data_IF_389783519231
#
_entry.id   IF_389783519231
#
_cell.length_a   1.000
_cell.length_b   1.000
_cell.length_c   1.000
_cell.angle_alpha   90.00
_cell.angle_beta   90.00
_cell.angle_gamma   90.00
#
_symmetry.space_group_name_H-M   'P 1'
#
loop_
_entity.id
_entity.type
_entity.pdbx_description
1 polymer ?
#
# COMPACT_ATOMS: atom_id res chain seq x y z
N UNK A 1 -6.43 8.30 -34.81
CA UNK A 1 -5.84 8.77 -33.24
C UNK A 1 -6.06 9.82 -32.29
N UNK A 2 -7.01 10.27 -32.36
CA UNK A 2 -7.43 11.57 -31.73
C UNK A 2 -6.29 12.05 -30.31
N UNK A 3 -5.17 12.67 -30.16
CA UNK A 3 -4.27 12.39 -29.25
C UNK A 3 -4.90 13.00 -28.12
N UNK A 4 -5.43 13.60 -27.90
CA UNK A 4 -7.02 14.36 -26.71
C UNK A 4 -7.63 12.87 -26.46
N UNK A 5 -8.23 11.80 -27.14
CA UNK A 5 -8.58 10.78 -26.37
C UNK A 5 -7.33 10.20 -25.41
N UNK A 6 -6.22 10.01 -25.85
CA UNK A 6 -5.01 9.47 -25.52
C UNK A 6 -5.02 9.99 -23.90
N UNK A 7 -4.95 11.79 -24.17
CA UNK A 7 -4.86 12.14 -22.96
C UNK A 7 -5.54 12.05 -21.47
N UNK A 8 -7.24 12.11 -22.21
CA UNK A 8 -7.85 11.61 -21.57
C UNK A 8 -8.12 10.38 -20.78
N UNK A 9 -7.73 9.50 -21.65
CA UNK A 9 -7.40 8.02 -21.29
C UNK A 9 -6.51 7.57 -20.17
N UNK A 10 -5.05 8.44 -20.53
CA UNK A 10 -4.18 8.70 -19.64
C UNK A 10 -4.53 9.61 -17.96
N UNK A 11 -5.30 10.16 -17.98
CA UNK A 11 -5.62 11.00 -16.72
C UNK A 11 -6.23 10.42 -16.17
N UNK A 12 -7.57 9.77 -16.91
CA UNK A 12 -8.50 8.79 -16.07
C UNK A 12 -7.88 7.50 -15.50
N UNK A 13 -6.95 7.12 -16.05
CA UNK A 13 -6.02 5.92 -15.48
C UNK A 13 -5.21 6.23 -14.17
N UNK A 14 -4.45 7.45 -14.47
CA UNK A 14 -3.84 7.78 -13.11
C UNK A 14 -4.70 8.32 -11.66
N UNK A 15 -5.76 9.03 -12.16
CA UNK A 15 -6.85 9.24 -11.14
C UNK A 15 -7.49 8.06 -10.71
N UNK A 16 -7.36 7.08 -11.31
CA UNK A 16 -8.05 5.54 -10.73
C UNK A 16 -6.89 4.51 -10.11
N UNK A 17 -5.70 4.73 -10.72
CA UNK A 17 -4.39 4.25 -9.94
C UNK A 17 -4.49 5.11 -8.75
N UNK A 18 -4.45 6.43 -9.05
CA UNK A 18 -4.51 7.18 -7.05
C UNK A 18 -5.44 6.36 -6.46
N UNK A 19 -6.50 6.48 -6.50
CA UNK A 19 -7.89 6.00 -5.68
C UNK A 19 -7.45 4.91 -4.92
N UNK A 20 -6.62 3.88 -6.11
CA UNK A 20 -6.84 2.63 -5.68
C UNK A 20 -5.36 1.93 -4.83
N UNK A 21 -4.28 3.05 -5.08
CA UNK A 21 -3.36 3.18 -4.21
C UNK A 21 -3.79 3.43 -2.89
N UNK A 22 -4.22 5.15 -2.63
CA UNK A 22 -4.16 5.72 -1.83
C UNK A 22 -4.61 4.82 -0.43
N UNK A 23 -5.74 3.58 0.11
CA UNK A 23 -5.56 3.07 0.86
C UNK A 23 -4.25 1.94 1.21
N UNK A 24 -3.82 1.37 0.04
CA UNK A 24 -2.22 0.47 0.20
C UNK A 24 -1.37 1.24 0.70
N UNK A 25 -0.93 2.79 0.43
CA UNK A 25 -0.24 3.42 0.62
C UNK A 25 -0.08 3.66 2.01
N UNK A 26 -1.64 4.50 2.93
CA UNK A 26 -1.97 4.75 4.00
C UNK A 26 -1.58 3.23 5.21
N UNK A 27 -1.85 2.06 4.54
CA UNK A 27 -1.27 1.14 4.90
C UNK A 27 -0.10 1.04 5.63
N UNK A 28 0.54 0.75 4.30
CA UNK A 28 2.33 -0.26 4.07
C UNK A 28 2.78 1.40 4.85
N UNK A 29 2.15 2.58 4.95
CA UNK A 29 2.73 3.64 5.64
C UNK A 29 2.78 3.33 7.04
N UNK A 30 1.92 3.34 7.84
CA UNK A 30 1.15 2.55 9.05
C UNK A 30 2.09 1.54 9.59
N UNK A 31 1.81 0.49 8.66
CA UNK A 31 2.36 -1.08 9.66
C UNK A 31 4.01 -0.97 9.36
N UNK A 32 4.47 0.06 8.30
CA UNK A 32 5.75 -0.01 8.07
C UNK A 32 6.60 1.06 9.59
N UNK A 33 5.61 1.76 9.57
CA UNK A 33 6.00 3.07 10.42
C UNK A 33 6.56 2.34 11.99
N UNK A 34 5.09 1.49 12.55
CA UNK A 34 4.81 0.70 13.70
C UNK A 34 6.20 -0.71 13.85
N UNK A 35 6.09 -1.35 12.40
CA UNK A 35 7.32 -2.43 12.50
C UNK A 35 8.62 -1.63 12.71
N UNK A 36 8.51 -1.06 11.87
CA UNK A 36 10.48 -0.27 12.41
C UNK A 36 10.12 0.42 13.52
N UNK A 37 9.50 0.83 14.18
CA UNK A 37 9.74 1.36 15.30
C UNK A 37 9.60 0.30 16.95
N UNK A 38 9.07 -1.00 16.63
CA UNK A 38 9.06 -2.12 17.01
C UNK A 38 10.15 -3.03 16.82
N UNK A 39 10.92 -2.67 15.71
CA UNK A 39 12.75 -3.47 15.76
C UNK A 39 13.24 -2.08 16.33
N UNK A 40 13.36 -0.94 16.56
CA UNK A 40 14.14 -0.29 17.22
C UNK A 40 14.27 -0.30 18.50
N UNK A 41 12.67 -0.13 18.95
CA UNK A 41 12.41 -0.17 20.63
C UNK A 41 13.62 -1.35 21.59
N UNK A 42 13.09 -2.57 20.35
CA UNK A 42 13.50 -3.73 21.11
C UNK A 42 14.73 -4.62 20.70
N UNK A 43 15.64 -3.44 20.31
CA UNK A 43 17.30 -3.85 19.14
C UNK A 43 17.06 -5.21 18.90
N UNK A 44 16.05 -6.03 18.52
CA UNK A 44 15.91 -7.32 17.31
C UNK A 44 16.07 -6.85 16.06
N UNK A 45 17.14 -6.93 15.41
CA UNK A 45 17.51 -6.78 13.92
C UNK A 45 16.71 -8.11 13.40
N UNK A 46 16.43 -8.76 13.85
CA UNK A 46 15.70 -10.18 12.46
C UNK A 46 14.86 -9.69 11.83
N UNK A 47 14.81 -9.82 10.64
CA UNK A 47 14.13 -9.62 9.52
C UNK A 47 13.29 -10.48 9.25
N UNK A 48 12.92 -11.75 9.94
CA UNK A 48 11.92 -12.73 10.32
C UNK A 48 10.36 -12.10 10.76
N UNK A 49 10.78 -11.29 12.21
CA UNK A 49 9.64 -10.88 12.82
C UNK A 49 8.99 -9.45 11.99
N UNK A 50 9.46 -8.89 10.59
CA UNK A 50 9.25 -8.08 10.49
C UNK A 50 7.99 -8.38 9.35
N UNK A 51 8.58 -9.35 8.76
CA UNK A 51 8.36 -10.02 7.16
C UNK A 51 6.71 -10.58 7.86
N UNK A 52 6.37 -11.46 9.10
CA UNK A 52 5.30 -11.95 8.80
C UNK A 52 4.22 -10.98 9.33
N UNK A 53 4.10 -10.30 9.97
CA UNK A 53 3.18 -9.09 10.81
C UNK A 53 3.15 -8.19 9.36
N UNK A 54 3.94 -8.11 8.75
CA UNK A 54 3.58 -6.87 7.36
C UNK A 54 2.67 -7.88 6.10
N UNK A 55 2.89 -9.36 6.15
CA UNK A 55 2.28 -9.78 5.44
C UNK A 55 0.68 -9.80 5.50
N UNK A 56 0.53 -10.26 7.00
CA UNK A 56 -0.73 -10.17 7.43
C UNK A 56 -1.65 -9.15 7.20
N UNK A 57 -0.48 -7.82 7.53
CA UNK A 57 -1.60 -6.33 7.50
C UNK A 57 -1.94 -6.07 5.72
N UNK A 58 -1.00 -6.45 4.83
CA UNK A 58 -0.86 -6.30 3.39
C UNK A 58 -2.44 -7.29 3.10
N UNK A 59 -2.50 -8.97 3.74
CA UNK A 59 -3.58 -9.20 3.21
C UNK A 59 -5.03 -8.42 3.78
N UNK A 60 -4.86 -8.27 4.88
CA UNK A 60 -5.98 -7.60 5.89
C UNK A 60 -6.63 -6.22 5.00
N UNK A 61 -5.46 -6.03 4.54
CA UNK A 61 -6.03 -4.19 3.54
C UNK A 61 -6.44 -4.97 2.97
N UNK A 62 -5.82 -5.94 1.85
CA UNK A 62 -6.53 -6.25 0.70
C UNK A 62 -7.68 -6.71 0.31
N UNK A 63 -8.04 -7.73 1.55
CA UNK A 63 -9.37 -8.25 2.08
C UNK A 63 -10.31 -7.18 2.47
N UNK A 64 -10.04 -5.70 2.92
CA UNK A 64 -10.89 -4.88 3.61
C UNK A 64 -11.58 -4.30 2.37
N UNK A 65 -10.14 -3.89 1.95
CA UNK A 65 -10.27 -2.59 0.29
C UNK A 65 -10.27 -3.16 -0.39
N UNK A 66 -10.37 -4.92 -0.87
CA UNK A 66 -10.43 -5.41 -2.40
C UNK A 66 -11.53 -5.31 -2.79
N UNK A 67 -12.80 -4.95 -1.86
CA UNK A 67 -13.73 -4.57 -2.20
C UNK A 67 -14.46 -3.37 -2.72
N UNK A 68 -13.48 -2.73 -2.33
CA UNK A 68 -13.28 -1.49 -3.23
C UNK A 68 -12.55 -0.71 -4.24
N UNK A 69 -11.57 -1.40 -4.34
CA UNK A 69 -10.30 -1.47 -5.70
C UNK A 69 -10.78 -2.57 -6.73
#
# INVERSE_FOLDING_TARGET
MDTNLALYVGRMALETALLISAPLLITCLVTGVVLTLFQAVTSIRDMTLTIVPKLVAMGLVTLLFGNWM
#
